data_IF_301770104761
#
_entry.id   IF_301770104761
#
_cell.length_a   1.000
_cell.length_b   1.000
_cell.length_c   1.000
_cell.angle_alpha   90.00
_cell.angle_beta   90.00
_cell.angle_gamma   90.00
#
_symmetry.space_group_name_H-M   'P 1'
#
loop_
_entity.id
_entity.type
_entity.pdbx_description
1 polymer ?
#
# COMPACT_ATOMS: atom_id res chain seq x y z
N UNK A 1 -28.24 -20.78 -23.94
CA UNK A 1 -28.00 -19.77 -23.50
C UNK A 1 -25.98 -19.81 -23.17
N UNK A 2 -25.62 -18.78 -23.29
CA UNK A 2 -24.23 -18.25 -23.27
C UNK A 2 -24.39 -17.73 -21.70
N UNK A 3 -23.61 -18.21 -21.51
CA UNK A 3 -23.13 -17.51 -19.66
C UNK A 3 -21.96 -16.99 -19.97
N UNK A 4 -21.88 -15.80 -18.92
CA UNK A 4 -20.62 -15.02 -18.75
C UNK A 4 -19.96 -15.27 -17.46
N UNK A 5 -19.29 -15.60 -17.01
CA UNK A 5 -18.45 -15.66 -15.78
C UNK A 5 -17.62 -14.68 -15.70
N UNK A 6 -17.78 -13.55 -14.68
CA UNK A 6 -16.77 -12.23 -14.54
C UNK A 6 -15.84 -12.75 -13.62
N UNK A 7 -14.61 -12.89 -13.78
CA UNK A 7 -13.19 -13.11 -13.37
C UNK A 7 -12.40 -11.66 -13.38
N UNK A 8 -12.52 -10.92 -13.51
CA UNK A 8 -11.96 -9.06 -13.91
C UNK A 8 -11.16 -9.11 -12.67
N UNK A 9 -11.55 -9.65 -11.35
CA UNK A 9 -10.78 -9.59 -10.07
C UNK A 9 -10.88 -7.61 -10.23
N UNK A 10 -10.23 -7.29 -8.41
CA UNK A 10 -10.12 -6.09 -8.54
C UNK A 10 -8.16 -5.00 -8.41
N UNK A 11 -7.74 -6.41 -8.19
CA UNK A 11 -6.12 -6.44 -7.90
C UNK A 11 -5.41 -5.25 -8.32
N UNK A 12 -5.81 -5.25 -10.13
CA UNK A 12 -5.49 -4.48 -10.92
C UNK A 12 -5.76 -2.81 -10.49
N UNK A 13 -6.80 -2.52 -9.59
CA UNK A 13 -7.69 -1.25 -9.19
C UNK A 13 -7.34 -0.93 -7.74
N UNK A 14 -6.24 -1.02 -7.08
CA UNK A 14 -5.73 -0.39 -6.00
C UNK A 14 -5.73 0.90 -5.42
N UNK A 15 -6.67 0.42 -4.05
CA UNK A 15 -7.02 1.97 -2.83
C UNK A 15 -5.65 3.18 -3.32
N UNK A 16 -6.58 4.18 -3.14
CA UNK A 16 -5.44 5.10 -3.45
C UNK A 16 -4.91 5.17 -1.42
N UNK A 17 -3.59 5.64 -0.74
CA UNK A 17 -3.52 5.99 0.37
C UNK A 17 -3.65 7.10 1.52
N UNK A 18 -4.44 7.73 0.33
CA UNK A 18 -4.89 9.03 1.10
C UNK A 18 -6.33 8.69 1.96
N UNK A 19 -6.65 9.48 2.64
CA UNK A 19 -7.77 9.41 3.68
C UNK A 19 -9.19 9.55 2.28
N UNK A 20 -9.90 8.36 3.03
CA UNK A 20 -11.40 8.17 2.30
C UNK A 20 -11.43 7.12 1.08
N UNK A 21 -10.28 7.14 0.36
CA UNK A 21 -9.48 6.23 -0.60
C UNK A 21 -9.25 7.58 -1.39
N UNK A 22 -8.85 8.67 -1.01
CA UNK A 22 -8.47 9.66 -2.15
C UNK A 22 -7.17 9.32 -2.27
N UNK A 23 -6.32 10.10 -3.19
CA UNK A 23 -5.03 9.73 -4.01
C UNK A 23 -4.38 11.04 -2.56
N UNK A 24 -2.96 10.35 -2.14
CA UNK A 24 -2.59 11.14 -1.19
C UNK A 24 -1.52 12.06 -2.40
N UNK A 25 -0.74 12.91 -1.99
CA UNK A 25 0.15 13.80 -2.68
C UNK A 25 0.74 13.17 -3.35
N UNK A 26 1.00 13.76 -4.59
CA UNK A 26 1.67 12.97 -5.90
C UNK A 26 1.44 11.61 -6.37
N UNK A 27 0.51 11.24 -5.51
CA UNK A 27 0.22 9.44 -5.63
C UNK A 27 -0.11 8.95 -6.84
N UNK A 28 -1.39 9.98 -7.43
CA UNK A 28 -1.43 9.57 -9.29
C UNK A 28 -0.05 10.31 -10.18
N UNK A 29 0.78 11.05 -9.99
CA UNK A 29 1.93 11.30 -10.50
C UNK A 29 2.65 10.56 -10.75
N UNK A 30 2.94 9.76 -9.82
CA UNK A 30 3.81 8.68 -9.27
C UNK A 30 3.68 7.45 -9.92
N UNK A 31 1.91 7.25 -10.02
CA UNK A 31 1.77 6.13 -10.86
C UNK A 31 1.64 6.08 -12.33
N UNK A 32 1.91 7.75 -12.38
CA UNK A 32 1.93 7.82 -14.21
C UNK A 32 3.28 7.67 -14.17
N UNK A 33 4.37 8.03 -13.86
CA UNK A 33 5.57 8.58 -14.23
C UNK A 33 7.00 7.55 -13.83
N UNK A 34 6.52 6.53 -12.20
CA UNK A 34 7.40 6.09 -11.93
C UNK A 34 6.89 4.26 -11.32
N UNK A 35 6.80 3.79 -12.46
CA UNK A 35 6.12 2.01 -11.80
C UNK A 35 6.29 1.47 -11.16
N UNK A 36 8.22 1.77 -11.28
CA UNK A 36 9.17 0.85 -10.30
C UNK A 36 8.65 1.15 -8.64
N UNK A 37 8.46 2.12 -8.19
CA UNK A 37 8.30 2.96 -7.26
C UNK A 37 7.09 2.47 -6.28
N UNK A 38 6.08 2.06 -6.89
CA UNK A 38 4.98 1.56 -6.53
C UNK A 38 4.80 -0.18 -6.57
N UNK A 39 4.27 -0.86 -5.72
CA UNK A 39 4.39 -2.31 -5.96
C UNK A 39 2.88 -2.09 -5.01
N UNK A 40 1.79 -3.14 -5.91
CA UNK A 40 1.14 -3.63 -5.33
C UNK A 40 1.04 -5.03 -4.63
N UNK A 41 2.26 -5.83 -4.84
CA UNK A 41 2.89 -6.53 -3.96
C UNK A 41 2.66 -6.69 -2.10
N UNK A 42 2.42 -8.06 -1.97
CA UNK A 42 2.68 -7.97 -0.11
C UNK A 42 4.20 -8.06 -0.64
N UNK A 43 5.00 -7.35 0.83
CA UNK A 43 6.12 -7.99 0.95
C UNK A 43 6.57 -8.52 1.63
N UNK A 44 7.87 -8.90 1.22
CA UNK A 44 8.31 -10.72 2.08
C UNK A 44 9.67 -10.46 2.49
N UNK A 45 10.30 -11.40 3.26
CA UNK A 45 11.44 -11.84 3.43
C UNK A 45 12.80 -11.70 2.80
N UNK A 46 12.68 -11.75 1.51
CA UNK A 46 12.99 -11.82 0.41
C UNK A 46 13.53 -10.29 -0.50
N UNK A 47 13.00 -9.56 -0.01
CA UNK A 47 13.09 -8.29 -0.48
C UNK A 47 14.00 -7.38 0.03
N UNK A 48 15.47 -7.38 -0.26
CA UNK A 48 16.53 -7.20 0.14
C UNK A 48 16.56 -6.32 0.17
N UNK A 49 16.06 -4.90 -0.76
CA UNK A 49 16.23 -3.34 -1.18
C UNK A 49 15.35 -2.84 0.63
N UNK A 50 14.79 -3.69 1.27
CA UNK A 50 13.87 -2.97 2.24
C UNK A 50 14.85 -3.54 3.82
N UNK A 51 15.99 -4.67 3.63
CA UNK A 51 16.57 -4.38 4.84
C UNK A 51 17.46 -3.29 5.52
N UNK A 52 17.38 -3.22 6.68
CA UNK A 52 18.00 -2.32 7.38
C UNK A 52 17.32 -0.63 7.03
N UNK A 53 16.11 -0.77 6.41
CA UNK A 53 15.34 0.00 6.74
C UNK A 53 13.82 0.05 7.54
N UNK A 54 13.64 1.75 8.12
CA UNK A 54 12.53 1.73 8.44
C UNK A 54 11.51 1.66 8.30
N UNK A 55 10.29 0.53 8.37
CA UNK A 55 9.37 0.62 7.70
C UNK A 55 8.07 1.12 8.18
N UNK A 56 7.23 2.25 7.48
CA UNK A 56 6.11 2.74 8.27
C UNK A 56 4.93 1.87 7.46
N UNK A 57 3.84 1.14 8.35
CA UNK A 57 3.07 0.47 7.89
C UNK A 57 2.07 1.14 7.61
N UNK A 58 0.91 1.12 6.74
CA UNK A 58 -0.56 1.95 7.04
C UNK A 58 -1.55 1.13 6.60
N UNK A 59 -2.54 0.76 7.22
CA UNK A 59 -3.57 0.42 6.88
C UNK A 59 -4.08 -0.27 8.21
N UNK A 60 -4.93 -1.06 7.97
CA UNK A 60 -6.01 -2.33 9.03
C UNK A 60 -6.39 -2.96 8.36
N UNK A 61 -6.33 -3.72 7.63
CA UNK A 61 -7.02 -5.21 6.94
C UNK A 61 -6.17 -5.78 6.38
N UNK A 62 -6.65 -6.97 6.26
CA UNK A 62 -6.00 -8.36 5.52
C UNK A 62 -4.44 -8.20 5.34
N UNK A 63 -4.36 -7.02 4.46
CA UNK A 63 -2.94 -6.72 3.75
C UNK A 63 -2.25 -6.42 4.37
N UNK A 64 -2.68 -5.95 5.41
CA UNK A 64 -1.81 -4.75 6.36
C UNK A 64 -1.40 -5.77 7.81
N UNK A 65 -1.98 -6.56 7.87
CA UNK A 65 -1.65 -8.00 8.91
C UNK A 65 -0.73 -8.91 8.27
N UNK A 66 -0.89 -9.32 6.90
CA UNK A 66 -0.05 -9.92 6.01
C UNK A 66 1.66 -9.09 5.97
N UNK A 67 1.25 -8.27 5.72
CA UNK A 67 2.63 -7.13 5.59
C UNK A 67 3.77 -7.00 6.78
N UNK A 68 2.69 -6.69 7.99
CA UNK A 68 3.41 -6.90 9.40
C UNK A 68 3.87 -8.23 9.34
N UNK A 69 3.44 -9.53 9.19
CA UNK A 69 3.85 -10.88 9.98
C UNK A 69 5.27 -10.95 8.40
N UNK A 70 5.00 -10.50 6.97
CA UNK A 70 6.06 -10.88 6.58
C UNK A 70 7.84 -9.82 6.53
N UNK A 71 7.05 -8.87 7.55
CA UNK A 71 8.32 -7.53 7.39
C UNK A 71 9.29 -7.86 8.98
N UNK A 72 8.20 -9.25 9.55
CA UNK A 72 8.89 -9.09 11.48
C UNK A 72 10.34 -9.03 11.63
N UNK A 73 11.14 -9.63 10.72
CA UNK A 73 12.47 -9.08 10.95
C UNK A 73 12.93 -7.84 10.86
N UNK A 74 12.33 -6.73 10.64
CA UNK A 74 12.14 -5.81 9.92
C UNK A 74 11.77 -4.65 10.85
N UNK A 75 12.50 -3.40 11.11
CA UNK A 75 12.30 -2.01 12.36
C UNK A 75 10.54 -2.18 11.84
N UNK A 76 9.68 -2.13 12.40
CA UNK A 76 7.85 -1.68 11.94
C UNK A 76 7.41 -0.82 13.11
N UNK A 77 7.40 0.47 12.16
CA UNK A 77 6.88 1.42 13.00
C UNK A 77 5.14 1.40 12.74
N UNK A 78 4.29 0.70 13.59
CA UNK A 78 2.72 1.14 12.88
C UNK A 78 1.97 2.40 13.18
N UNK A 79 1.95 2.81 11.89
CA UNK A 79 0.96 4.34 12.00
C UNK A 79 -0.39 3.99 11.84
N UNK A 80 -1.24 4.22 12.82
CA UNK A 80 -2.49 4.37 11.96
C UNK A 80 -3.05 6.30 12.26
N UNK A 81 -2.68 6.38 10.61
CA UNK A 81 -3.06 7.47 10.19
C UNK A 81 -4.61 8.36 10.66
N UNK A 82 -4.60 8.98 11.19
CA UNK A 82 -5.87 9.94 11.35
C UNK A 82 -5.40 11.75 11.00
N UNK A 83 -6.17 11.81 9.43
CA UNK A 83 -5.58 13.48 9.15
C UNK A 83 -6.24 14.28 9.75
N UNK A 84 -4.99 14.59 10.69
CA UNK A 84 -5.54 16.28 11.45
C UNK A 84 -6.03 17.41 9.86
N UNK A 85 -7.33 18.29 9.34
CA UNK A 85 -6.96 18.92 8.47
C UNK A 85 -6.67 20.25 8.66
N UNK A 86 -5.17 20.66 9.79
CA UNK A 86 -4.92 21.84 10.14
C UNK A 86 -3.25 22.13 9.67
N UNK A 87 -2.70 21.55 9.04
CA UNK A 87 -1.32 21.62 8.33
C UNK A 87 -1.32 22.47 6.76
N UNK A 88 -1.22 24.05 7.19
CA UNK A 88 -0.73 24.75 7.00
C UNK A 88 0.50 24.63 6.46
N UNK A 89 1.14 24.70 5.04
CA UNK A 89 2.39 25.03 4.75
C UNK A 89 2.94 26.26 5.26
#
# INVERSE_FOLDING_TARGET
MDCVIDASGTYGCPNFAGPGKLPAINERTLRMTASSLISYRVPNERDEYLAGKRILLIGKGHSAATSAVSLECKEITFATYRFNTDMKL
#
